data_IF_355180944950
#
_entry.id   IF_355180944950
#
_cell.length_a   1.000
_cell.length_b   1.000
_cell.length_c   1.000
_cell.angle_alpha   90.00
_cell.angle_beta   90.00
_cell.angle_gamma   90.00
#
_symmetry.space_group_name_H-M   'P 1'
#
loop_
_entity.id
_entity.type
_entity.pdbx_description
1 polymer ?
#
# COMPACT_ATOMS: atom_id res chain seq x y z
N UNK A 1 -47.07 4.36 16.91
CA UNK A 1 -45.77 5.26 17.51
C UNK A 1 -44.89 4.26 17.89
N UNK A 2 -44.82 3.51 18.83
CA UNK A 2 -43.83 2.47 19.31
C UNK A 2 -42.90 1.77 18.59
N UNK A 3 -43.21 1.22 17.62
CA UNK A 3 -42.38 0.53 16.65
C UNK A 3 -41.17 1.73 15.82
N UNK A 4 -41.41 2.34 15.53
CA UNK A 4 -40.44 3.58 15.02
C UNK A 4 -39.53 3.96 16.12
N UNK A 5 -39.86 3.53 17.47
CA UNK A 5 -38.96 4.15 18.50
C UNK A 5 -37.96 3.29 18.80
N UNK A 6 -38.11 1.97 18.05
CA UNK A 6 -36.70 1.07 18.16
C UNK A 6 -35.96 0.59 16.93
N UNK A 7 -36.91 1.34 15.86
CA UNK A 7 -35.72 1.02 14.47
C UNK A 7 -35.00 2.12 14.41
N UNK A 8 -34.97 3.21 14.95
CA UNK A 8 -34.38 4.56 15.15
C UNK A 8 -32.90 4.03 15.78
N UNK A 9 -32.98 3.54 17.11
CA UNK A 9 -31.39 2.96 17.59
C UNK A 9 -30.80 1.53 16.71
N UNK A 10 -31.62 0.95 16.85
CA UNK A 10 -30.93 -0.17 15.52
C UNK A 10 -30.62 0.09 14.54
N UNK A 11 -30.82 0.49 13.60
CA UNK A 11 -30.39 1.85 12.46
C UNK A 11 -28.96 2.54 12.75
N UNK A 12 -28.99 3.52 14.18
CA UNK A 12 -27.86 4.03 14.30
C UNK A 12 -26.80 2.90 14.86
N UNK A 13 -27.06 1.57 15.73
CA UNK A 13 -26.31 0.79 15.61
C UNK A 13 -25.89 -0.15 14.80
N UNK A 14 -26.38 -0.38 13.37
CA UNK A 14 -25.88 -0.78 12.00
C UNK A 14 -24.77 -0.16 11.15
N UNK A 15 -25.07 1.17 11.35
CA UNK A 15 -24.13 2.48 11.13
C UNK A 15 -22.81 2.39 11.74
N UNK A 16 -22.89 2.66 12.76
CA UNK A 16 -21.58 2.46 13.86
C UNK A 16 -20.72 1.08 13.53
N UNK A 17 -21.07 0.05 13.18
CA UNK A 17 -20.44 -1.02 13.24
C UNK A 17 -20.05 -0.80 11.52
N UNK A 18 -20.36 -0.20 10.53
CA UNK A 18 -19.74 0.05 9.43
C UNK A 18 -18.45 0.69 9.43
N UNK A 19 -18.48 1.50 10.79
CA UNK A 19 -17.56 2.83 10.83
C UNK A 19 -16.24 2.67 11.70
N UNK A 20 -16.72 0.86 11.94
CA UNK A 20 -15.30 0.31 12.62
C UNK A 20 -14.82 -0.62 11.64
N UNK A 21 -14.88 -0.99 10.92
CA UNK A 21 -14.97 -2.18 9.80
C UNK A 21 -14.23 -1.67 8.77
N UNK A 22 -13.40 -0.40 8.53
CA UNK A 22 -12.17 -0.18 7.76
C UNK A 22 -11.42 -1.14 7.23
N UNK A 23 -11.28 -1.87 6.21
CA UNK A 23 -10.13 -2.61 6.09
C UNK A 23 -8.47 -2.18 6.30
N UNK A 24 -7.99 -2.96 6.96
CA UNK A 24 -6.21 -2.64 7.01
C UNK A 24 -6.06 -2.07 5.78
N UNK A 25 -4.85 -1.29 5.89
CA UNK A 25 -3.98 -0.69 4.78
C UNK A 25 -3.10 -1.53 4.42
N UNK A 26 -2.70 -1.42 3.16
CA UNK A 26 -1.46 -2.75 2.95
C UNK A 26 0.10 -2.27 3.95
N UNK A 27 0.22 -1.36 4.58
CA UNK A 27 0.98 -1.22 5.54
C UNK A 27 0.96 -2.09 6.70
N UNK A 28 -0.47 -1.58 7.02
CA UNK A 28 -1.06 -2.57 8.61
C UNK A 28 -0.82 -4.48 8.14
N UNK A 29 -1.19 -4.42 7.04
CA UNK A 29 -1.25 -5.87 6.36
C UNK A 29 -0.10 -6.72 6.57
N UNK A 30 0.97 -5.86 5.99
CA UNK A 30 2.63 -6.51 6.24
C UNK A 30 2.84 -6.14 7.60
N UNK A 31 2.28 -5.55 8.54
CA UNK A 31 2.73 -5.72 9.78
C UNK A 31 3.61 -4.38 10.56
N UNK A 32 3.26 -3.26 9.95
CA UNK A 32 3.89 -1.88 10.06
C UNK A 32 2.79 -1.12 10.90
N UNK A 33 3.05 -0.71 11.47
CA UNK A 33 1.68 0.44 12.51
C UNK A 33 1.29 1.04 11.52
N UNK A 34 0.28 1.41 12.24
CA UNK A 34 -1.46 2.39 11.78
C UNK A 34 -0.54 3.45 11.04
N UNK A 35 -0.72 4.15 10.12
CA UNK A 35 -0.42 5.59 9.31
C UNK A 35 0.95 5.43 8.66
N UNK A 36 1.79 4.46 8.73
CA UNK A 36 2.78 4.12 7.93
C UNK A 36 2.95 4.68 6.44
N UNK A 37 3.85 4.77 5.85
CA UNK A 37 3.80 5.54 4.67
C UNK A 37 5.17 4.48 4.34
N UNK A 38 4.78 3.79 3.07
CA UNK A 38 5.90 2.86 2.22
C UNK A 38 5.88 3.61 1.02
N UNK A 39 7.65 3.24 0.94
CA UNK A 39 8.43 4.23 -0.46
C UNK A 39 8.82 2.90 -1.00
N UNK A 40 8.59 2.84 -2.53
CA UNK A 40 10.02 1.84 -3.34
C UNK A 40 10.28 2.91 -4.01
N UNK A 41 11.33 2.80 -3.97
CA UNK A 41 12.55 3.26 -4.62
C UNK A 41 12.64 2.28 -6.38
N UNK A 42 12.11 2.54 -7.65
CA UNK A 42 12.61 1.73 -8.26
C UNK A 42 13.10 1.67 -9.53
N UNK A 43 14.19 1.43 -9.93
CA UNK A 43 15.19 1.71 -11.39
C UNK A 43 14.26 0.86 -12.49
N UNK A 44 13.97 1.97 -13.26
CA UNK A 44 13.13 0.94 -14.86
C UNK A 44 14.19 0.91 -15.56
N UNK A 45 13.79 -0.50 -16.47
CA UNK A 45 14.49 -0.62 -17.97
C UNK A 45 16.30 -1.36 -17.61
N UNK A 46 16.30 -2.23 -16.54
CA UNK A 46 17.77 -3.03 -16.63
C UNK A 46 17.50 -3.49 -17.89
N UNK A 47 18.99 -3.96 -18.04
CA UNK A 47 18.97 -4.72 -19.70
C UNK A 47 18.69 -3.83 -20.83
N UNK A 48 17.95 -2.44 -21.12
CA UNK A 48 17.43 -1.90 -21.87
C UNK A 48 19.01 -1.25 -23.06
N UNK A 49 20.06 -0.52 -22.32
CA UNK A 49 21.27 -0.48 -22.48
C UNK A 49 22.51 -0.08 -21.62
N UNK A 50 23.73 -0.74 -22.23
CA UNK A 50 24.66 -0.79 -21.50
C UNK A 50 25.03 0.35 -20.20
N UNK A 51 24.54 2.00 -20.91
CA UNK A 51 24.28 2.90 -19.25
C UNK A 51 23.20 3.01 -18.74
N UNK A 52 22.53 2.06 -18.65
CA UNK A 52 21.18 2.56 -18.08
C UNK A 52 22.02 1.35 -16.74
N UNK A 53 22.09 0.09 -17.32
CA UNK A 53 22.64 -1.24 -16.64
C UNK A 53 23.90 -0.57 -15.45
N UNK A 54 24.70 0.18 -15.94
CA UNK A 54 26.00 0.45 -15.40
C UNK A 54 25.48 1.18 -14.09
N UNK A 55 24.02 2.01 -14.47
CA UNK A 55 23.78 3.08 -13.15
C UNK A 55 22.71 2.50 -12.42
N UNK A 56 21.81 1.64 -13.26
CA UNK A 56 21.14 0.84 -12.25
C UNK A 56 21.34 -0.02 -11.16
N UNK A 57 23.05 -0.78 -11.37
CA UNK A 57 24.09 -1.85 -10.79
C UNK A 57 24.40 -0.69 -9.99
N UNK A 58 24.91 0.34 -9.59
CA UNK A 58 25.51 1.28 -9.37
C UNK A 58 24.86 2.35 -8.30
N UNK A 59 22.98 1.98 -8.09
CA UNK A 59 21.88 2.62 -7.00
C UNK A 59 22.05 1.39 -6.57
N UNK A 60 21.99 -0.24 -7.32
CA UNK A 60 21.06 -1.36 -6.17
C UNK A 60 22.15 -1.47 -5.08
N UNK A 61 23.80 -1.20 -5.45
CA UNK A 61 24.93 -1.82 -5.00
C UNK A 61 25.05 -1.20 -3.62
N UNK A 62 24.85 0.36 -3.92
CA UNK A 62 24.68 1.36 -2.78
C UNK A 62 23.40 1.48 -2.02
N UNK A 63 22.49 1.01 -2.59
CA UNK A 63 21.43 0.93 -1.89
C UNK A 63 20.51 2.08 -1.98
N UNK A 64 20.99 3.18 -3.08
CA UNK A 64 20.02 3.99 -3.45
C UNK A 64 18.71 3.68 -3.97
N UNK A 65 18.46 2.52 -4.79
CA UNK A 65 17.02 1.79 -5.04
C UNK A 65 17.38 0.40 -4.55
N UNK A 66 16.27 -0.41 -4.48
CA UNK A 66 16.13 -1.74 -3.25
C UNK A 66 15.17 -2.83 -4.53
N UNK A 67 14.72 -1.95 -5.61
CA UNK A 67 14.04 -2.53 -6.70
C UNK A 67 14.59 -2.46 -7.93
N UNK A 68 14.11 -3.13 -9.30
CA UNK A 68 14.24 -2.90 -10.54
C UNK A 68 13.69 -3.71 -11.59
N UNK A 69 13.31 -3.07 -12.75
CA UNK A 69 12.54 -3.52 -13.67
C UNK A 69 13.75 -3.88 -14.53
N UNK A 70 13.52 -5.42 -15.29
CA UNK A 70 14.40 -6.12 -16.46
C UNK A 70 13.76 -6.22 -17.89
N UNK A 71 14.19 -5.70 -18.50
CA UNK A 71 13.79 -5.85 -20.12
C UNK A 71 14.35 -7.17 -20.84
N UNK A 72 13.57 -8.41 -21.34
CA UNK A 72 14.04 -9.67 -21.48
C UNK A 72 13.39 -9.41 -22.54
N UNK A 73 13.80 -9.63 -24.10
CA UNK A 73 13.86 -9.68 -25.45
C UNK A 73 13.43 -11.04 -25.75
#
# INVERSE_FOLDING_TARGET
MRLCRFLFPCLFLVFATQLLAQPKTTAERLGYPANTKLLIIHADDLAVAHSVDAASFDALDKGAVTSASIMVP
#
